data_IF_318428675989
#
_entry.id   IF_318428675989
#
_cell.length_a   1.000
_cell.length_b   1.000
_cell.length_c   1.000
_cell.angle_alpha   90.00
_cell.angle_beta   90.00
_cell.angle_gamma   90.00
#
_symmetry.space_group_name_H-M   'P 1'
#
loop_
_entity.id
_entity.type
_entity.pdbx_description
1 polymer ?
#
# COMPACT_ATOMS: atom_id res chain seq x y z
N UNK A 1 -46.57 51.92 41.69
CA UNK A 1 -47.67 51.14 41.41
C UNK A 1 -46.57 50.16 40.39
N UNK A 2 -46.43 49.17 40.86
CA UNK A 2 -45.73 48.15 40.07
C UNK A 2 -45.02 48.19 38.64
N UNK A 3 -43.97 48.37 38.20
CA UNK A 3 -43.47 47.94 36.61
C UNK A 3 -43.34 46.07 36.91
N UNK A 4 -44.61 45.80 36.19
CA UNK A 4 -44.51 44.33 35.85
C UNK A 4 -43.88 43.90 35.01
N UNK A 5 -42.15 43.47 35.02
CA UNK A 5 -41.54 42.65 34.10
C UNK A 5 -42.03 41.41 33.82
N UNK A 6 -42.83 40.65 32.61
CA UNK A 6 -43.45 39.81 32.29
C UNK A 6 -43.21 39.88 30.53
N UNK A 7 -42.03 39.63 30.49
CA UNK A 7 -41.46 38.97 29.55
C UNK A 7 -40.94 37.60 29.19
N UNK A 8 -41.85 36.70 28.93
CA UNK A 8 -42.20 35.40 29.08
C UNK A 8 -41.00 35.05 27.88
N UNK A 9 -39.41 34.60 28.43
CA UNK A 9 -38.57 34.05 27.99
C UNK A 9 -39.16 32.75 27.56
N UNK A 10 -39.34 32.02 26.23
CA UNK A 10 -39.70 31.11 25.56
C UNK A 10 -38.13 30.60 25.95
N UNK A 11 -38.39 29.53 26.54
CA UNK A 11 -37.59 28.11 26.55
C UNK A 11 -36.49 28.04 24.55
N UNK A 12 -35.07 27.97 24.90
CA UNK A 12 -34.26 27.81 23.54
C UNK A 12 -34.55 26.32 23.32
N UNK A 13 -35.21 25.44 24.20
CA UNK A 13 -34.78 23.95 24.16
C UNK A 13 -34.82 23.46 23.11
N UNK A 14 -35.76 23.67 21.89
CA UNK A 14 -36.02 23.11 20.72
C UNK A 14 -35.42 23.80 19.55
N UNK A 15 -34.89 24.47 19.85
CA UNK A 15 -33.69 25.12 18.45
C UNK A 15 -32.63 24.69 19.12
N UNK A 16 -32.26 24.53 20.62
CA UNK A 16 -31.10 24.06 20.92
C UNK A 16 -30.97 22.30 20.57
N UNK A 17 -31.97 21.78 20.70
CA UNK A 17 -32.25 20.14 20.51
C UNK A 17 -32.34 19.85 19.12
N UNK A 18 -33.12 20.64 18.17
CA UNK A 18 -33.13 20.85 16.96
C UNK A 18 -31.57 20.99 16.02
N UNK A 19 -30.87 21.96 16.91
CA UNK A 19 -29.18 22.40 16.29
C UNK A 19 -28.39 21.10 17.00
N UNK A 20 -28.75 20.78 17.71
CA UNK A 20 -28.16 19.53 18.09
C UNK A 20 -28.37 18.37 17.43
N UNK A 21 -29.35 18.01 17.06
CA UNK A 21 -29.93 17.19 16.29
C UNK A 21 -28.93 16.89 14.84
N UNK A 22 -29.21 18.56 14.45
CA UNK A 22 -28.67 18.46 13.05
C UNK A 22 -27.19 18.36 13.32
N UNK A 23 -26.59 18.89 14.25
CA UNK A 23 -24.88 18.59 14.40
C UNK A 23 -24.71 16.84 14.80
N UNK A 24 -25.61 16.43 15.43
CA UNK A 24 -25.35 15.02 15.16
C UNK A 24 -25.45 14.36 14.55
N UNK A 25 -26.50 14.62 13.41
CA UNK A 25 -26.23 14.17 11.79
C UNK A 25 -25.41 14.20 10.87
N UNK A 26 -24.40 15.66 11.69
CA UNK A 26 -23.01 15.60 10.79
C UNK A 26 -22.26 14.60 11.31
N UNK A 27 -22.43 13.49 11.03
CA UNK A 27 -21.04 12.18 11.36
C UNK A 27 -19.87 13.21 10.64
N UNK A 28 -18.87 13.07 11.11
CA UNK A 28 -17.88 13.29 10.41
C UNK A 28 -17.32 12.39 9.39
N UNK A 29 -17.75 12.57 8.25
CA UNK A 29 -17.10 11.93 6.76
C UNK A 29 -15.49 11.60 7.38
N UNK A 30 -15.32 10.91 8.88
CA UNK A 30 -13.89 10.64 8.80
C UNK A 30 -13.22 10.21 7.41
N UNK A 31 -12.10 11.31 6.43
CA UNK A 31 -11.94 10.69 5.09
C UNK A 31 -10.44 9.36 6.06
N UNK A 32 -11.32 8.38 5.96
CA UNK A 32 -10.54 6.68 5.74
C UNK A 32 -9.23 7.16 4.84
N UNK A 33 -8.19 7.29 6.28
CA UNK A 33 -7.13 7.48 5.65
C UNK A 33 -6.63 6.90 4.75
N UNK A 34 -6.02 7.15 3.36
CA UNK A 34 -5.68 5.81 2.25
C UNK A 34 -4.60 4.66 2.98
N UNK A 35 -4.21 4.69 3.85
CA UNK A 35 -3.28 3.75 4.85
C UNK A 35 -4.44 2.96 5.55
N UNK A 36 -5.35 3.44 6.15
CA UNK A 36 -6.37 2.23 6.72
C UNK A 36 -7.06 1.80 5.31
N UNK A 37 -7.34 2.24 4.32
CA UNK A 37 -8.05 1.63 2.95
C UNK A 37 -6.90 0.71 2.45
N UNK A 38 -6.04 0.84 2.29
CA UNK A 38 -4.56 -0.12 2.51
C UNK A 38 -4.49 -1.47 3.20
N UNK A 39 -4.91 -1.25 4.59
CA UNK A 39 -5.06 -2.19 5.94
C UNK A 39 -6.24 -3.26 5.52
N UNK A 40 -7.42 -2.89 4.79
CA UNK A 40 -8.32 -3.57 4.78
C UNK A 40 -8.55 -3.96 3.30
N UNK A 41 -7.70 -4.82 2.24
CA UNK A 41 -7.67 -5.29 1.11
C UNK A 41 -6.44 -5.74 0.40
N UNK A 42 -6.36 -6.26 -0.76
CA UNK A 42 -5.24 -7.08 -1.21
C UNK A 42 -3.53 -6.50 -1.29
N UNK A 43 -3.81 -5.33 -0.76
CA UNK A 43 -2.45 -4.32 -0.47
C UNK A 43 -2.28 -4.61 0.68
N UNK A 44 -2.88 -5.50 1.72
CA UNK A 44 -3.01 -5.84 3.22
C UNK A 44 -2.01 -6.55 3.27
N UNK A 45 -1.49 -7.07 2.49
CA UNK A 45 0.18 -8.14 2.04
C UNK A 45 1.40 -6.86 1.83
N UNK A 46 1.50 -6.46 1.58
CA UNK A 46 2.17 -4.99 1.33
C UNK A 46 2.41 -4.21 2.54
N UNK A 47 1.35 -4.38 3.09
CA UNK A 47 1.55 -2.66 4.47
C UNK A 47 2.22 -3.81 5.37
N UNK A 48 1.77 -5.09 5.52
CA UNK A 48 2.51 -6.09 6.70
C UNK A 48 3.91 -6.18 6.14
N UNK A 49 4.08 -6.24 4.98
CA UNK A 49 5.86 -6.33 4.68
C UNK A 49 6.19 -5.20 5.04
N UNK A 50 6.16 -3.46 4.62
CA UNK A 50 6.52 -2.51 5.11
C UNK A 50 6.89 -2.51 6.66
N UNK A 51 5.93 -3.29 7.43
CA UNK A 51 6.20 -2.97 8.62
C UNK A 51 6.94 -3.98 9.65
N UNK A 52 6.92 -5.47 8.64
CA UNK A 52 7.34 -6.50 9.23
C UNK A 52 8.67 -6.51 8.96
N UNK A 53 9.42 -5.27 7.88
CA UNK A 53 10.23 -5.39 6.79
C UNK A 53 10.94 -6.78 6.17
N UNK A 54 9.51 -7.54 6.28
CA UNK A 54 9.96 -9.34 5.44
C UNK A 54 10.43 -8.88 4.20
N UNK A 55 10.89 -10.26 3.39
CA UNK A 55 11.07 -10.15 2.72
C UNK A 55 10.17 -10.80 1.44
N UNK A 56 10.09 -10.05 0.08
CA UNK A 56 9.19 -10.06 -0.87
C UNK A 56 9.89 -10.46 -2.49
N UNK A 57 8.96 -11.73 -2.89
CA UNK A 57 9.30 -11.90 -4.17
C UNK A 57 8.76 -11.13 -5.37
N UNK A 58 8.81 -10.39 -6.22
CA UNK A 58 8.06 -9.50 -6.76
C UNK A 58 8.86 -10.15 -8.58
N UNK A 59 7.54 -10.53 -9.41
CA UNK A 59 7.55 -10.99 -10.51
C UNK A 59 7.46 -9.52 -11.30
N UNK A 60 8.38 -9.36 -12.51
CA UNK A 60 8.15 -8.01 -13.39
C UNK A 60 7.97 -9.00 -14.66
N UNK A 61 7.31 -7.61 -15.72
CA UNK A 61 6.85 -7.81 -17.22
C UNK A 61 8.27 -8.62 -17.98
N UNK A 62 8.87 -7.58 -17.43
CA UNK A 62 10.69 -8.36 -18.47
C UNK A 62 11.48 -9.75 -18.01
N UNK A 63 10.63 -10.71 -17.49
CA UNK A 63 11.02 -12.25 -16.73
C UNK A 63 11.77 -11.84 -16.09
N UNK A 64 12.11 -11.12 -15.14
CA UNK A 64 13.24 -11.00 -14.29
C UNK A 64 12.48 -11.05 -12.60
N UNK A 65 13.16 -11.55 -12.16
CA UNK A 65 12.53 -11.41 -10.62
C UNK A 65 13.12 -10.82 -9.33
N UNK A 66 12.43 -10.30 -9.19
CA UNK A 66 13.20 -9.29 -7.86
C UNK A 66 13.39 -9.87 -6.44
N UNK A 67 14.13 -9.59 -5.36
CA UNK A 67 13.96 -10.76 -4.68
C UNK A 67 14.36 -9.22 -3.48
N UNK A 68 13.38 -8.93 -2.54
CA UNK A 68 14.00 -7.76 -1.60
C UNK A 68 12.83 -7.45 -0.68
N UNK A 69 13.36 -5.56 0.08
CA UNK A 69 12.51 -5.76 1.28
C UNK A 69 11.80 -4.33 0.52
N UNK A 70 10.45 -4.36 0.87
CA UNK A 70 9.91 -3.02 0.69
C UNK A 70 10.02 -1.99 1.64
N UNK A 71 10.32 -0.92 1.28
CA UNK A 71 10.44 0.35 2.20
C UNK A 71 9.29 1.36 2.29
N UNK A 72 8.42 1.67 1.23
CA UNK A 72 7.50 2.27 0.95
C UNK A 72 6.29 1.54 -0.39
N UNK A 73 5.30 1.81 -0.54
CA UNK A 73 4.33 1.54 -1.72
C UNK A 73 3.66 2.25 -2.12
N UNK A 74 2.84 2.53 -2.85
CA UNK A 74 1.99 3.67 -3.14
C UNK A 74 0.44 2.61 -3.71
N UNK A 75 -0.43 3.62 -4.57
CA UNK A 75 -1.78 3.07 -5.28
C UNK A 75 -1.17 2.55 -6.26
N UNK A 76 -0.67 3.02 -6.92
CA UNK A 76 0.16 2.45 -8.25
C UNK A 76 0.66 0.70 -7.96
N UNK A 77 1.26 0.54 -7.03
CA UNK A 77 2.07 -0.50 -6.90
C UNK A 77 3.43 0.30 -7.06
N UNK A 78 3.77 1.91 -7.33
CA UNK A 78 5.31 1.98 -7.05
C UNK A 78 5.86 1.52 -6.15
N UNK A 79 7.38 1.28 -5.48
CA UNK A 79 7.45 0.52 -4.84
C UNK A 79 9.33 1.24 -4.22
N UNK A 80 9.16 1.26 -3.30
CA UNK A 80 10.80 1.61 -2.79
C UNK A 80 10.83 0.44 -1.96
N UNK A 81 12.40 -0.45 -2.56
CA UNK A 81 12.23 -1.96 -2.29
C UNK A 81 13.84 -1.11 -1.94
N UNK A 82 14.50 -1.82 -0.49
CA UNK A 82 15.97 -2.12 -0.61
C UNK A 82 16.42 -3.24 -0.38
N UNK A 83 17.91 -3.59 -0.36
CA UNK A 83 18.54 -5.07 -0.60
C UNK A 83 17.93 -5.71 -1.75
N UNK A 84 18.06 -5.33 -2.54
CA UNK A 84 17.18 -5.91 -3.48
C UNK A 84 18.23 -7.29 -4.30
N UNK A 85 17.62 -8.09 -4.78
CA UNK A 85 18.57 -9.45 -5.30
C UNK A 85 17.87 -9.45 -6.81
N UNK A 86 18.14 -8.94 -7.74
CA UNK A 86 17.91 -9.22 -9.49
C UNK A 86 18.23 -10.94 -9.95
N UNK A 87 17.34 -11.26 -10.30
CA UNK A 87 17.38 -12.80 -10.91
C UNK A 87 16.93 -12.84 -12.30
N UNK A 88 18.25 -13.12 -13.18
CA UNK A 88 17.45 -13.65 -14.30
C UNK A 88 18.04 -14.60 -15.21
N UNK A 89 17.64 -15.23 -16.07
CA UNK A 89 18.07 -16.71 -16.82
C UNK A 89 18.68 -15.88 -18.03
N UNK A 90 19.81 -16.19 -18.35
CA UNK A 90 20.22 -16.22 -19.85
C UNK A 90 20.10 -17.50 -20.80
N UNK A 91 19.15 -17.68 -21.73
CA UNK A 91 19.57 -18.62 -22.35
C UNK A 91 20.57 -18.64 -23.35
N UNK A 92 21.83 -19.27 -22.97
CA UNK A 92 22.91 -18.69 -24.35
C UNK A 92 22.47 -19.65 -25.62
N UNK A 93 22.58 -18.29 -26.63
CA UNK A 93 22.04 -18.55 -28.11
C UNK A 93 23.20 -19.33 -28.29
N UNK A 94 23.07 -20.69 -28.36
CA UNK A 94 24.19 -21.65 -29.17
C UNK A 94 23.94 -21.68 -30.69
N UNK A 95 25.18 -21.39 -31.04
CA UNK A 95 25.27 -21.71 -32.67
C UNK A 95 25.34 -23.49 -33.12
N UNK A 96 24.25 -23.26 -34.63
CA UNK A 96 23.81 -24.25 -35.30
C UNK A 96 24.51 -25.71 -35.37
N UNK A 97 23.96 -26.53 -34.20
CA UNK A 97 24.85 -27.88 -34.07
C UNK A 97 24.94 -28.49 -33.05
N UNK A 98 24.92 -27.34 -31.77
CA UNK A 98 26.16 -27.48 -30.36
C UNK A 98 24.53 -27.99 -30.06
N UNK A 99 24.67 -28.92 -28.66
CA UNK A 99 23.52 -29.58 -27.58
C UNK A 99 23.21 -28.03 -26.65
N UNK A 100 22.37 -27.55 -26.75
CA UNK A 100 21.72 -26.91 -25.68
C UNK A 100 22.21 -26.34 -24.55
N UNK A 101 23.17 -24.89 -24.85
CA UNK A 101 23.86 -24.83 -23.63
C UNK A 101 22.94 -24.50 -22.18
N UNK A 102 23.11 -25.29 -21.11
CA UNK A 102 22.64 -25.34 -19.70
C UNK A 102 21.76 -23.74 -19.65
N UNK A 103 20.93 -23.26 -19.25
CA UNK A 103 20.72 -22.14 -18.56
C UNK A 103 21.38 -21.37 -17.75
N UNK A 104 22.14 -20.25 -17.84
CA UNK A 104 22.85 -19.60 -16.87
C UNK A 104 21.98 -18.93 -15.84
N UNK A 105 21.97 -18.99 -14.86
CA UNK A 105 21.60 -17.74 -13.69
C UNK A 105 22.29 -16.78 -13.54
N UNK A 106 21.89 -15.43 -13.67
CA UNK A 106 22.60 -14.79 -12.93
C UNK A 106 22.09 -13.76 -12.40
N UNK A 107 22.84 -13.31 -11.02
CA UNK A 107 22.22 -12.76 -10.06
C UNK A 107 23.13 -11.12 -9.92
N UNK A 108 22.07 -10.30 -9.71
CA UNK A 108 22.96 -8.51 -8.80
C UNK A 108 22.71 -8.03 -7.67
N UNK A 109 23.52 -7.66 -6.92
CA UNK A 109 22.36 -6.78 -6.04
C UNK A 109 22.60 -5.19 -6.19
N UNK A 110 21.56 -5.14 -5.52
CA UNK A 110 21.18 -3.09 -5.74
C UNK A 110 20.71 -2.94 -4.62
N UNK A 111 21.51 -2.08 -3.76
CA UNK A 111 21.47 -1.54 -2.51
C UNK A 111 20.08 -1.26 -1.95
N UNK A 112 19.59 -0.25 -3.00
CA UNK A 112 18.50 0.95 -3.35
C UNK A 112 17.63 0.90 -4.82
N UNK A 113 16.36 0.70 -4.68
CA UNK A 113 15.63 0.45 -6.37
C UNK A 113 14.38 1.13 -6.24
N UNK A 114 14.01 1.99 -7.15
CA UNK A 114 12.77 2.63 -6.93
C UNK A 114 11.86 1.26 -8.18
N UNK A 115 11.22 0.72 -8.10
CA UNK A 115 10.11 0.05 -8.74
C UNK A 115 8.84 0.95 -9.37
N UNK A 116 8.82 0.61 -10.58
CA UNK A 116 7.44 1.49 -10.88
C UNK A 116 6.23 -0.03 -11.23
N UNK A 117 4.87 0.55 -10.88
CA UNK A 117 3.82 0.11 -11.00
C UNK A 117 3.58 -0.82 -12.14
N UNK A 118 3.92 -0.05 -13.10
CA UNK A 118 3.69 -1.04 -14.53
C UNK A 118 4.18 -2.44 -14.49
N UNK A 119 5.56 -2.41 -14.33
CA UNK A 119 5.88 -3.22 -14.74
C UNK A 119 5.99 -4.27 -13.19
N UNK A 120 4.99 -4.24 -12.34
CA UNK A 120 4.80 -5.69 -11.47
C UNK A 120 3.66 -6.65 -11.93
N UNK A 121 3.62 -7.87 -12.14
CA UNK A 121 3.17 -8.72 -12.42
C UNK A 121 2.47 -9.40 -11.28
N UNK A 122 3.62 -9.81 -10.33
CA UNK A 122 2.90 -10.99 -9.19
C UNK A 122 3.99 -10.32 -8.30
N UNK A 123 3.35 -10.41 -6.60
CA UNK A 123 3.92 -9.64 -5.75
C UNK A 123 3.65 -10.73 -4.72
N UNK A 124 4.38 -11.77 -4.02
CA UNK A 124 4.54 -12.80 -2.89
C UNK A 124 5.30 -12.27 -1.82
N UNK A 125 4.47 -12.48 -0.84
CA UNK A 125 5.52 -12.68 0.82
C UNK A 125 6.18 -13.95 0.62
N UNK A 126 6.92 -13.72 1.74
CA UNK A 126 7.70 -14.72 1.64
C UNK A 126 7.63 -15.16 3.20
N UNK A 127 7.42 -16.44 3.52
CA UNK A 127 7.28 -16.79 5.18
C UNK A 127 7.97 -16.89 5.66
N UNK A 128 9.19 -17.49 5.20
CA UNK A 128 10.19 -17.77 6.26
C UNK A 128 11.20 -16.70 6.04
N UNK A 129 11.12 -15.53 5.81
CA UNK A 129 12.17 -14.51 6.07
C UNK A 129 12.26 -13.31 6.52
N UNK A 130 12.37 -13.90 8.38
CA UNK A 130 12.22 -12.83 8.95
C UNK A 130 13.74 -12.34 8.82
#
# INVERSE_FOLDING_TARGET
VSFDGSFLFSPPSLLFSFFLFVMSTAAPVEELTEEERFAQGPFSILQDSVKNHTQVLINCRNNKKLLGRVKAFDRHCNMVLENVKEMWTEAPKTGKGQKKAKPVNKERYISKMFLRGDSVILVLKNPLGQ
#
